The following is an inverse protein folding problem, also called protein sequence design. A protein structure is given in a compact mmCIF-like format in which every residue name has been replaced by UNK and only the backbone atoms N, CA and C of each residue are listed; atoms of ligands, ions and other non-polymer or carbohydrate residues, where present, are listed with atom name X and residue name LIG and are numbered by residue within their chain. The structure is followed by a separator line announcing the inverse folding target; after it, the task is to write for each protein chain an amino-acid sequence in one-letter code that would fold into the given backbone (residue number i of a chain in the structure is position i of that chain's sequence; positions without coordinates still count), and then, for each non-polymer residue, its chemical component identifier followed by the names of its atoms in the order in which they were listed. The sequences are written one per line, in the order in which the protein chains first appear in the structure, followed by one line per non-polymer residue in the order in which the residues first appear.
data_IF_523233244186
#
_entry.id   IF_523233244186
#
_cell.length_a   1.000
_cell.length_b   1.000
_cell.length_c   1.000
_cell.angle_alpha   90.00
_cell.angle_beta   90.00
_cell.angle_gamma   90.00
#
_symmetry.space_group_name_H-M   'P 1'
#
loop_
_entity.id
_entity.type
_entity.pdbx_description
1 polymer ?
#
# COMPACT_ATOMS: atom_id res chain seq x y z
N UNK A 1 -17.30 40.19 -16.69
CA UNK A 1 -18.10 41.10 -15.56
C UNK A 1 -17.42 41.71 -14.38
N UNK A 2 -17.25 42.50 -13.86
CA UNK A 2 -16.60 42.91 -12.20
C UNK A 2 -17.83 42.41 -10.89
N UNK A 3 -17.26 41.66 -10.37
CA UNK A 3 -17.66 40.89 -9.40
C UNK A 3 -18.09 42.05 -7.98
N UNK A 4 -19.25 42.50 -8.10
CA UNK A 4 -19.54 43.52 -6.87
C UNK A 4 -19.70 43.01 -5.38
N UNK A 5 -18.92 42.99 -4.34
CA UNK A 5 -19.25 42.67 -3.06
C UNK A 5 -20.60 43.64 -2.63
N UNK A 6 -21.67 43.06 -1.79
CA UNK A 6 -22.68 44.23 -1.29
C UNK A 6 -22.64 43.42 0.66
N UNK A 7 -22.42 44.75 0.94
CA UNK A 7 -22.29 45.28 2.20
C UNK A 7 -23.48 44.35 3.07
N UNK A 8 -23.79 43.57 3.88
CA UNK A 8 -24.72 43.28 4.38
C UNK A 8 -25.55 43.67 5.43
N UNK A 9 -24.63 44.63 6.60
CA UNK A 9 -24.84 45.86 7.23
C UNK A 9 -25.86 47.06 6.78
N UNK A 10 -24.51 47.93 6.06
CA UNK A 10 -25.22 48.60 4.88
C UNK A 10 -25.92 48.75 3.40
N UNK A 11 -25.77 47.58 3.09
CA UNK A 11 -26.39 47.80 1.89
C UNK A 11 -25.60 48.48 0.55
N UNK A 12 -24.79 48.61 0.50
CA UNK A 12 -23.93 49.69 -0.45
C UNK A 12 -22.49 48.56 -0.96
N UNK A 13 -22.13 49.57 -2.52
CA UNK A 13 -21.27 48.01 -3.25
C UNK A 13 -20.28 48.49 -2.62
N UNK A 14 -19.28 47.18 -2.95
CA UNK A 14 -18.02 47.67 -2.74
C UNK A 14 -17.00 46.71 -3.29
N UNK A 15 -15.63 47.03 -3.63
CA UNK A 15 -14.72 46.22 -5.07
C UNK A 15 -15.08 44.53 -4.50
N UNK A 16 -14.37 43.80 -5.51
CA UNK A 16 -14.32 42.25 -5.28
C UNK A 16 -12.97 41.84 -4.24
N UNK A 17 -12.49 42.94 -4.14
CA UNK A 17 -10.98 42.52 -3.19
C UNK A 17 -11.58 43.03 -1.93
N UNK A 18 -12.43 44.09 -1.13
CA UNK A 18 -12.62 44.16 -0.26
C UNK A 18 -12.72 43.83 0.73
N UNK A 19 -11.70 44.08 2.08
CA UNK A 19 -11.78 42.39 3.48
C UNK A 19 -12.78 44.01 4.02
N UNK A 20 -13.09 44.56 4.42
CA UNK A 20 -14.06 45.66 4.74
C UNK A 20 -14.74 46.22 4.59
N UNK A 21 -16.17 46.65 4.99
CA UNK A 21 -16.98 47.52 3.88
C UNK A 21 -16.80 49.17 4.32
N UNK A 22 -16.50 49.76 3.02
CA UNK A 22 -15.42 51.23 3.18
C UNK A 22 -16.72 52.09 3.49
N UNK A 23 -17.60 51.77 3.53
CA UNK A 23 -19.12 52.91 4.42
C UNK A 23 -19.61 52.77 5.92
N UNK A 24 -19.20 51.37 6.40
CA UNK A 24 -19.16 51.17 7.28
C UNK A 24 -18.50 50.62 8.59
N UNK A 25 -17.34 50.22 7.94
CA UNK A 25 -16.43 48.84 8.41
C UNK A 25 -16.52 47.97 8.77
N UNK A 26 -17.72 47.34 8.64
CA UNK A 26 -18.01 45.93 8.69
C UNK A 26 -16.97 44.80 7.99
N UNK A 27 -16.90 43.99 8.23
CA UNK A 27 -16.05 42.88 7.49
C UNK A 27 -16.93 41.87 6.54
N UNK A 28 -16.20 42.26 5.31
CA UNK A 28 -17.19 41.59 4.28
C UNK A 28 -17.09 39.82 4.07
N UNK A 29 -17.43 39.60 4.93
CA UNK A 29 -17.34 37.83 4.73
C UNK A 29 -17.69 37.57 3.01
N UNK A 30 -16.77 36.83 2.85
CA UNK A 30 -16.92 36.08 1.34
C UNK A 30 -18.04 35.28 1.50
N UNK A 31 -19.53 35.96 1.34
CA UNK A 31 -20.64 35.33 0.88
C UNK A 31 -20.51 34.89 -0.97
N UNK A 32 -19.87 34.04 -1.01
CA UNK A 32 -19.97 33.73 -2.36
C UNK A 32 -21.31 33.30 -2.69
N UNK A 33 -21.86 34.08 -3.13
CA UNK A 33 -23.30 33.74 -3.57
C UNK A 33 -23.29 32.19 -4.89
N UNK A 34 -23.12 31.12 -3.74
CA UNK A 34 -22.77 29.72 -5.05
C UNK A 34 -23.87 29.72 -5.77
N UNK A 35 -23.50 29.83 -6.98
CA UNK A 35 -24.50 29.12 -8.36
C UNK A 35 -25.60 28.85 -8.09
N UNK A 36 -26.74 28.38 -8.86
CA UNK A 36 -27.89 27.71 -8.35
C UNK A 36 -27.46 26.23 -8.89
N UNK A 37 -26.60 25.89 -9.70
CA UNK A 37 -25.91 24.80 -10.12
C UNK A 37 -24.81 24.19 -8.93
N UNK A 38 -24.10 24.92 -8.20
CA UNK A 38 -23.35 24.21 -7.24
C UNK A 38 -24.09 23.94 -6.09
N UNK A 39 -25.10 25.07 -5.66
CA UNK A 39 -26.40 24.11 -4.43
C UNK A 39 -26.67 22.80 -5.78
N UNK A 40 -27.10 22.48 -6.51
CA UNK A 40 -27.82 21.64 -6.93
C UNK A 40 -26.62 20.48 -7.05
N UNK A 41 -25.41 20.85 -6.68
CA UNK A 41 -23.94 20.07 -6.93
C UNK A 41 -23.63 19.05 -5.80
N UNK A 42 -23.90 20.11 -4.42
CA UNK A 42 -23.84 19.72 -3.15
C UNK A 42 -24.74 18.81 -2.92
N UNK A 43 -26.11 18.93 -3.08
CA UNK A 43 -26.88 18.31 -2.79
C UNK A 43 -27.54 17.29 -3.61
N UNK A 44 -26.83 16.71 -4.26
CA UNK A 44 -26.86 15.27 -5.49
C UNK A 44 -25.59 14.41 -4.28
N UNK A 45 -24.59 15.33 -3.87
CA UNK A 45 -23.33 14.70 -3.45
C UNK A 45 -24.03 14.35 -2.27
N UNK A 46 -24.61 14.85 -1.07
CA UNK A 46 -25.42 14.61 -0.31
C UNK A 46 -26.29 13.28 -0.22
N UNK A 47 -27.26 13.54 -1.33
CA UNK A 47 -28.29 12.19 -1.95
C UNK A 47 -27.19 11.24 -2.59
N UNK A 48 -25.77 10.92 -3.44
CA UNK A 48 -25.01 10.18 -3.83
C UNK A 48 -24.34 9.58 -2.42
N UNK A 49 -23.92 10.53 -1.29
CA UNK A 49 -23.30 10.25 0.24
C UNK A 49 -24.23 8.89 0.59
N UNK A 50 -25.65 9.46 0.63
CA UNK A 50 -26.59 8.13 1.45
C UNK A 50 -27.09 7.32 0.91
N UNK A 51 -27.10 7.36 -0.64
CA UNK A 51 -27.60 5.99 -1.34
C UNK A 51 -26.10 5.01 -1.32
N UNK A 52 -24.88 5.65 -1.40
CA UNK A 52 -23.85 4.99 -0.99
C UNK A 52 -23.96 3.92 0.48
N UNK A 53 -24.26 5.17 1.43
CA UNK A 53 -24.24 4.55 2.87
C UNK A 53 -25.63 3.41 3.02
N UNK A 54 -26.27 3.60 2.25
CA UNK A 54 -27.62 2.51 2.28
C UNK A 54 -27.13 1.56 1.78
N UNK A 55 -26.45 1.36 0.22
CA UNK A 55 -25.79 0.16 -0.52
C UNK A 55 -25.00 -0.38 0.15
N UNK A 56 -24.02 0.35 0.80
CA UNK A 56 -22.79 -0.05 1.94
C UNK A 56 -23.40 -1.19 3.09
N UNK A 57 -24.46 -0.62 3.65
CA UNK A 57 -24.76 -1.39 5.10
C UNK A 57 -25.74 -2.95 4.06
N UNK A 58 -26.19 -2.62 3.12
CA UNK A 58 -27.05 -3.79 2.29
C UNK A 58 -26.00 -4.79 1.71
N UNK A 59 -25.37 -4.36 1.09
CA UNK A 59 -24.02 -4.92 0.99
C UNK A 59 -23.05 -6.25 1.89
N UNK A 60 -23.03 -5.18 3.14
CA UNK A 60 -22.36 -5.82 4.20
C UNK A 60 -22.96 -6.38 5.21
N UNK A 61 -24.50 -6.37 4.95
CA UNK A 61 -25.20 -7.20 5.78
C UNK A 61 -25.12 -8.94 5.05
N UNK A 62 -25.32 -8.58 3.48
CA UNK A 62 -25.60 -9.68 2.51
C UNK A 62 -24.30 -10.68 2.71
N UNK A 63 -23.24 -9.55 2.61
CA UNK A 63 -21.82 -10.26 2.27
C UNK A 63 -21.18 -11.00 2.97
N UNK A 64 -21.74 -10.67 4.48
CA UNK A 64 -21.89 -11.22 6.11
C UNK A 64 -22.36 -12.63 6.59
N UNK A 65 -23.79 -12.60 5.73
CA UNK A 65 -24.41 -14.15 5.29
C UNK A 65 -24.21 -14.97 4.41
N UNK A 66 -23.80 -14.26 3.20
CA UNK A 66 -22.94 -15.45 2.19
C UNK A 66 -21.95 -15.48 2.43
N UNK A 67 -20.79 -15.17 3.17
CA UNK A 67 -19.49 -15.63 4.42
C UNK A 67 -19.80 -16.67 5.07
N UNK A 68 -20.57 -16.52 5.74
CA UNK A 68 -21.10 -17.69 7.06
C UNK A 68 -21.75 -19.15 6.47
N UNK A 69 -22.50 -18.30 5.37
CA UNK A 69 -23.38 -19.52 4.55
C UNK A 69 -22.46 -20.53 3.78
N UNK A 70 -21.40 -20.02 2.76
CA UNK A 70 -20.69 -20.70 2.59
C UNK A 70 -19.29 -21.33 3.10
N UNK A 71 -18.63 -20.60 4.26
CA UNK A 71 -17.93 -21.23 5.41
C UNK A 71 -18.44 -22.58 5.84
N UNK A 72 -19.94 -22.72 6.16
CA UNK A 72 -20.88 -23.64 6.79
C UNK A 72 -21.02 -24.71 5.66
N UNK A 73 -20.86 -24.47 4.64
CA UNK A 73 -21.41 -25.12 3.39
C UNK A 73 -20.23 -26.08 3.01
N UNK A 74 -19.10 -25.35 2.81
CA UNK A 74 -17.91 -25.50 1.66
C UNK A 74 -16.92 -25.54 3.09
N UNK A 75 -16.72 -25.61 3.98
CA UNK A 75 -16.24 -25.48 4.96
C UNK A 75 -14.01 -25.77 4.11
N UNK A 76 -13.54 -27.60 4.21
CA UNK A 76 -12.68 -27.35 3.46
C UNK A 76 -12.48 -26.97 2.02
N UNK A 77 -13.45 -27.27 1.21
CA UNK A 77 -13.37 -27.18 0.16
C UNK A 77 -13.73 -25.99 -0.45
N UNK A 78 -14.17 -24.78 0.10
CA UNK A 78 -14.50 -23.57 0.10
C UNK A 78 -13.23 -22.51 -0.85
N UNK A 79 -11.82 -23.04 -0.57
CA UNK A 79 -10.95 -22.10 -1.29
C UNK A 79 -10.59 -22.48 -2.50
N UNK A 80 -11.14 -24.24 -2.94
CA UNK A 80 -11.09 -25.21 -4.24
C UNK A 80 -12.21 -23.94 -5.17
N UNK A 81 -13.56 -24.18 -4.53
CA UNK A 81 -15.05 -23.50 -5.41
C UNK A 81 -14.67 -22.15 -5.47
N UNK A 82 -13.96 -21.38 -4.68
CA UNK A 82 -13.92 -19.93 -4.59
C UNK A 82 -12.77 -19.68 -6.36
N UNK A 83 -11.76 -20.42 -5.98
CA UNK A 83 -10.54 -20.51 -6.90
C UNK A 83 -11.40 -21.10 -8.91
N UNK A 84 -12.28 -22.24 -8.30
CA UNK A 84 -13.03 -22.29 -9.64
C UNK A 84 -14.03 -21.68 -9.74
N UNK A 85 -14.93 -19.97 -9.19
CA UNK A 85 -15.81 -19.74 -9.94
C UNK A 85 -14.78 -18.85 -10.30
N UNK A 86 -13.73 -17.85 -9.68
CA UNK A 86 -13.14 -17.15 -10.43
C UNK A 86 -12.05 -17.39 -11.36
N UNK A 87 -11.80 -18.42 -11.96
CA UNK A 87 -11.24 -19.46 -12.74
C UNK A 87 -12.35 -19.23 -14.27
N UNK A 88 -13.84 -19.82 -13.79
CA UNK A 88 -14.88 -19.74 -15.25
C UNK A 88 -15.09 -18.66 -15.25
N UNK A 89 -15.13 -17.42 -14.39
CA UNK A 89 -15.44 -16.08 -14.80
C UNK A 89 -14.58 -15.39 -15.89
N UNK A 90 -13.29 -15.91 -15.34
CA UNK A 90 -11.68 -15.25 -15.68
C UNK A 90 -11.62 -16.12 -17.38
N UNK A 91 -11.87 -17.34 -17.82
CA UNK A 91 -12.14 -18.23 -19.02
C UNK A 91 -13.77 -17.68 -19.64
N UNK A 92 -14.56 -17.25 -19.13
CA UNK A 92 -15.88 -16.55 -19.51
C UNK A 92 -15.22 -15.19 -20.73
N UNK A 93 -14.26 -14.36 -19.35
CA UNK A 93 -14.60 -12.79 -20.20
C UNK A 93 -13.07 -13.02 -21.22
N UNK A 94 -12.24 -14.13 -21.20
CA UNK A 94 -11.46 -14.92 -22.36
C UNK A 94 -12.48 -14.61 -23.74
N UNK A 95 -12.69 -15.48 -23.41
CA UNK A 95 -14.25 -15.81 -24.73
C UNK A 95 -14.67 -14.82 -25.47
N UNK A 96 -15.10 -13.75 -24.29
CA UNK A 96 -16.11 -12.25 -24.44
C UNK A 96 -14.88 -11.90 -25.55
N UNK A 97 -13.84 -11.32 -24.82
CA UNK A 97 -13.00 -10.42 -25.12
C UNK A 97 -12.61 -11.16 -26.86
N UNK A 98 -12.31 -12.64 -26.75
CA UNK A 98 -11.79 -13.32 -27.87
C UNK A 98 -13.01 -12.93 -29.17
N UNK A 99 -14.14 -13.00 -28.69
CA UNK A 99 -15.22 -12.89 -29.61
C UNK A 99 -15.86 -11.54 -30.24
N UNK A 100 -14.94 -10.30 -29.67
CA UNK A 100 -15.58 -8.60 -29.75
C UNK A 100 -13.73 -8.54 -30.53
N UNK A 101 -13.05 -9.00 -30.29
CA UNK A 101 -11.39 -9.36 -30.83
C UNK A 101 -11.32 -9.08 -31.91
N UNK A 102 -12.16 -9.69 -33.12
CA UNK A 102 -12.52 -10.47 -34.22
C UNK A 102 -12.28 -8.68 -34.65
N UNK A 103 -13.22 -7.58 -34.26
CA UNK A 103 -13.39 -6.25 -34.68
C UNK A 103 -12.44 -5.87 -34.14
N UNK A 104 -11.60 -5.81 -33.07
CA UNK A 104 -10.77 -4.88 -32.96
C UNK A 104 -9.22 -5.28 -32.11
N UNK A 105 -8.37 -5.23 -32.87
CA UNK A 105 -7.24 -6.03 -32.87
C UNK A 105 -6.40 -6.04 -31.76
N UNK A 106 -6.55 -4.89 -30.59
CA UNK A 106 -6.26 -4.80 -28.81
C UNK A 106 -6.94 -5.63 -28.07
N UNK A 107 -8.01 -6.05 -28.66
CA UNK A 107 -8.93 -6.96 -27.47
C UNK A 107 -8.37 -8.12 -28.00
N UNK A 108 -8.28 -8.77 -29.17
CA UNK A 108 -7.52 -9.74 -29.15
C UNK A 108 -6.50 -9.76 -28.83
N UNK A 109 -5.01 -9.49 -28.98
CA UNK A 109 -4.00 -9.24 -28.24
C UNK A 109 -3.85 -9.43 -26.65
N UNK A 110 -5.07 -9.06 -25.90
CA UNK A 110 -5.55 -9.09 -24.53
C UNK A 110 -6.14 -10.71 -24.27
N UNK A 111 -6.97 -10.88 -25.21
CA UNK A 111 -7.28 -12.03 -25.16
C UNK A 111 -6.12 -13.18 -25.29
N UNK A 112 -5.36 -13.07 -26.32
CA UNK A 112 -4.45 -14.18 -26.59
C UNK A 112 -3.91 -14.15 -25.50
N UNK A 113 -3.18 -12.80 -24.31
CA UNK A 113 -2.28 -12.49 -23.60
C UNK A 113 -2.79 -13.23 -22.55
N UNK A 114 -4.01 -13.27 -22.07
CA UNK A 114 -5.14 -13.24 -21.03
C UNK A 114 -4.77 -15.19 -20.80
N UNK A 115 -4.80 -15.85 -22.44
CA UNK A 115 -5.49 -17.21 -22.50
C UNK A 115 -3.75 -17.78 -22.32
N UNK A 116 -2.89 -17.00 -22.71
CA UNK A 116 -1.22 -17.82 -22.76
C UNK A 116 -1.06 -17.30 -20.80
N UNK A 117 -1.59 -17.07 -19.98
CA UNK A 117 -1.24 -17.28 -18.83
C UNK A 117 -2.29 -17.33 -17.74
N UNK A 118 -3.54 -18.24 -18.68
CA UNK A 118 -4.48 -18.87 -18.00
C UNK A 118 -4.21 -19.70 -16.42
N UNK A 119 -3.10 -20.50 -16.76
CA UNK A 119 -2.82 -21.20 -15.62
C UNK A 119 -2.34 -20.86 -14.69
N UNK A 120 -1.55 -19.78 -14.84
CA UNK A 120 -0.74 -18.96 -13.97
C UNK A 120 -1.68 -18.03 -13.38
N UNK A 121 -2.31 -17.77 -13.33
CA UNK A 121 -4.03 -17.24 -13.04
C UNK A 121 -4.81 -18.02 -12.42
N UNK A 122 -4.71 -18.92 -12.53
CA UNK A 122 -5.36 -20.20 -11.95
C UNK A 122 -4.75 -20.50 -10.55
N UNK A 123 -3.65 -20.87 -10.68
CA UNK A 123 -2.59 -21.30 -9.74
C UNK A 123 -2.30 -20.17 -8.57
N UNK A 124 -2.41 -18.43 -8.71
CA UNK A 124 -2.36 -17.59 -8.32
C UNK A 124 -4.00 -17.47 -7.59
N UNK A 125 -4.90 -17.85 -8.33
CA UNK A 125 -6.21 -17.75 -7.33
C UNK A 125 -6.58 -18.54 -6.54
N UNK A 126 -5.65 -19.45 -7.19
CA UNK A 126 -5.50 -20.94 -5.66
C UNK A 126 -4.73 -20.78 -4.74
N UNK A 127 -3.61 -20.18 -4.70
CA UNK A 127 -2.65 -19.98 -3.82
C UNK A 127 -3.31 -18.81 -3.14
N UNK A 128 -3.59 -17.63 -3.96
CA UNK A 128 -4.37 -16.53 -2.52
C UNK A 128 -5.94 -17.40 -2.15
N UNK A 129 -6.91 -18.33 -2.60
CA UNK A 129 -7.85 -18.40 -1.66
C UNK A 129 -7.43 -19.51 -0.84
N UNK A 130 -6.11 -20.24 -0.85
CA UNK A 130 -5.81 -20.94 0.30
C UNK A 130 -4.67 -20.23 0.98
N UNK A 131 -4.14 -19.21 0.89
CA UNK A 131 -3.49 -18.45 1.63
C UNK A 131 -4.29 -17.96 2.38
N UNK A 132 -5.47 -17.10 2.30
CA UNK A 132 -6.93 -16.87 3.12
C UNK A 132 -6.97 -17.58 3.89
N UNK A 133 -7.33 -18.31 3.32
CA UNK A 133 -8.00 -19.73 4.42
C UNK A 133 -7.49 -20.19 5.60
N UNK A 134 -5.92 -20.53 5.18
CA UNK A 134 -5.28 -21.03 6.17
C UNK A 134 -4.81 -19.74 7.52
N UNK A 135 -4.64 -18.62 7.04
CA UNK A 135 -4.55 -17.30 7.56
C UNK A 135 -5.53 -17.44 8.74
N UNK A 136 -6.52 -17.40 8.62
CA UNK A 136 -7.94 -17.81 9.74
C UNK A 136 -7.73 -18.89 10.29
N UNK A 137 -7.53 -19.79 9.56
CA UNK A 137 -7.63 -21.26 10.61
C UNK A 137 -6.48 -21.75 11.58
N UNK A 138 -5.40 -21.46 11.02
CA UNK A 138 -3.64 -21.46 11.53
C UNK A 138 -3.07 -20.84 11.95
N UNK A 139 -2.76 -20.21 13.13
CA UNK A 139 -2.22 -19.30 13.89
C UNK A 139 -0.80 -19.21 13.19
N UNK A 140 -0.06 -20.06 13.31
CA UNK A 140 1.58 -20.15 12.50
C UNK A 140 1.33 -19.61 10.78
N UNK A 141 0.39 -19.99 10.29
CA UNK A 141 0.25 -19.43 9.26
C UNK A 141 -0.30 -17.99 8.41
N UNK A 142 -0.11 -17.35 9.31
CA UNK A 142 -0.36 -15.82 9.49
C UNK A 142 0.52 -14.99 9.16
N UNK A 143 1.80 -15.18 9.38
CA UNK A 143 3.24 -14.63 9.43
C UNK A 143 3.39 -15.08 7.52
N UNK A 144 2.67 -16.32 7.08
CA UNK A 144 3.18 -16.19 5.24
C UNK A 144 2.09 -15.64 4.47
N UNK A 145 1.16 -15.47 5.10
CA UNK A 145 0.06 -14.98 4.45
C UNK A 145 0.37 -13.19 3.58
N UNK A 146 1.30 -12.91 4.08
CA UNK A 146 1.59 -11.15 3.55
C UNK A 146 2.75 -11.41 2.42
N UNK A 147 3.10 -12.37 2.48
CA UNK A 147 4.24 -12.77 1.48
C UNK A 147 3.87 -13.41 0.33
N UNK A 148 2.84 -13.98 0.63
CA UNK A 148 2.24 -14.86 -0.11
C UNK A 148 1.17 -13.69 -0.92
N UNK A 149 0.23 -12.61 -0.26
CA UNK A 149 0.09 -11.77 -0.67
C UNK A 149 0.94 -10.53 -1.58
N UNK A 150 2.03 -10.41 -0.68
CA UNK A 150 3.13 -9.83 -1.74
C UNK A 150 3.21 -9.98 -3.28
N UNK A 151 3.61 -11.71 -3.41
CA UNK A 151 4.12 -12.16 -4.60
C UNK A 151 3.17 -12.39 -5.65
N UNK A 152 1.68 -12.72 -4.83
CA UNK A 152 0.45 -12.42 -6.00
C UNK A 152 0.23 -11.33 -6.44
N UNK A 153 0.19 -10.28 -5.67
CA UNK A 153 0.16 -8.35 -6.05
C UNK A 153 1.03 -8.40 -7.17
N UNK A 154 2.12 -8.64 -7.25
CA UNK A 154 3.44 -7.98 -7.84
C UNK A 154 3.42 -9.13 -9.40
N UNK A 155 2.43 -10.06 -9.01
CA UNK A 155 1.93 -10.87 -10.63
C UNK A 155 0.87 -10.47 -10.77
N UNK A 156 0.03 -9.85 -10.39
CA UNK A 156 -0.86 -9.08 -11.02
C UNK A 156 -0.50 -7.77 -11.10
N UNK A 157 0.46 -7.15 -10.68
CA UNK A 157 1.21 -6.18 -11.22
C UNK A 157 1.68 -5.92 -12.43
N UNK A 158 2.40 -7.37 -12.50
CA UNK A 158 2.80 -7.69 -14.05
C UNK A 158 2.12 -7.83 -15.05
N UNK A 159 1.16 -8.38 -15.01
CA UNK A 159 0.31 -8.77 -15.93
C UNK A 159 -0.80 -7.17 -16.28
N UNK A 160 -0.77 -6.39 -15.73
CA UNK A 160 -1.20 -5.02 -15.79
C UNK A 160 -0.71 -4.48 -16.58
N UNK A 161 1.19 -4.21 -16.54
CA UNK A 161 1.82 -3.58 -17.38
C UNK A 161 1.97 -4.17 -18.29
N UNK A 162 1.95 -5.73 -18.62
CA UNK A 162 1.86 -6.25 -20.25
C UNK A 162 0.42 -5.46 -20.34
N UNK A 163 -0.86 -6.08 -20.36
CA UNK A 163 -1.58 -4.93 -20.85
C UNK A 163 -1.44 -3.60 -21.32
N UNK A 164 -0.99 -3.25 -20.51
CA UNK A 164 -0.66 -1.30 -20.81
C UNK A 164 0.52 -1.12 -22.09
N UNK A 165 1.32 -2.10 -22.05
CA UNK A 165 2.33 -2.62 -23.35
C UNK A 165 1.37 -2.85 -24.66
N UNK A 166 0.67 -3.61 -24.37
CA UNK A 166 0.20 -4.34 -25.47
C UNK A 166 -1.24 -3.00 -26.09
N UNK A 167 -1.78 -2.30 -25.20
CA UNK A 167 -2.77 -1.10 -26.18
C UNK A 167 -1.73 -0.18 -26.11
N UNK A 168 -0.29 0.39 -25.40
CA UNK A 168 0.60 1.26 -25.94
C UNK A 168 1.18 0.76 -27.40
N UNK A 169 1.26 -0.20 -27.74
CA UNK A 169 1.73 -0.66 -29.27
C UNK A 169 0.44 -0.58 -30.04
N UNK A 170 -0.40 -0.27 -29.62
CA UNK A 170 -1.22 -0.27 -30.74
C UNK A 170 -1.90 1.00 -30.90
N UNK A 171 -1.68 1.88 -30.25
CA UNK A 171 -2.38 3.61 -30.27
C UNK A 171 -0.74 4.08 -30.34
N UNK A 172 0.46 3.32 -30.79
CA UNK A 172 1.65 4.45 -30.92
C UNK A 172 1.76 4.97 -29.64
N UNK A 173 1.75 5.27 -28.22
CA UNK A 173 1.65 6.17 -27.30
C UNK A 173 3.29 5.59 -26.96
N UNK A 174 4.29 6.23 -27.42
CA UNK A 174 5.44 6.41 -27.72
C UNK A 174 5.59 6.80 -25.66
N UNK A 175 4.78 7.98 -25.11
CA UNK A 175 5.12 7.74 -23.78
C UNK A 175 4.86 7.33 -22.93
N UNK A 176 4.20 6.33 -23.07
CA UNK A 176 3.31 4.64 -22.30
C UNK A 176 3.79 3.82 -22.75
N UNK A 177 4.70 3.78 -23.62
CA UNK A 177 5.87 2.33 -23.98
C UNK A 177 7.06 2.80 -22.82
N UNK A 178 7.47 4.19 -22.90
CA UNK A 178 8.69 4.22 -21.86
C UNK A 178 8.50 4.24 -20.56
N UNK A 179 7.35 4.63 -20.35
CA UNK A 179 6.61 4.66 -18.81
C UNK A 179 6.66 2.93 -18.43
N UNK A 180 6.30 2.22 -19.27
CA UNK A 180 6.10 1.04 -19.25
C UNK A 180 7.37 0.00 -19.00
N UNK A 181 8.24 0.15 -20.32
CA UNK A 181 9.64 0.09 -19.97
C UNK A 181 10.28 -0.06 -18.58
N UNK A 182 10.12 1.41 -18.16
CA UNK A 182 10.83 1.60 -16.46
C UNK A 182 10.30 0.52 -15.61
N UNK A 183 8.98 0.06 -15.76
CA UNK A 183 8.08 -0.89 -14.65
C UNK A 183 8.90 -1.91 -14.78
N UNK A 184 8.75 -2.26 -16.12
CA UNK A 184 9.53 -3.84 -16.27
C UNK A 184 10.63 -3.87 -16.17
N UNK A 185 11.69 -3.14 -16.07
CA UNK A 185 12.97 -2.47 -15.56
C UNK A 185 12.94 -2.46 -13.72
N UNK A 186 12.08 -2.10 -13.49
CA UNK A 186 11.34 -2.09 -11.84
C UNK A 186 11.42 -3.23 -11.28
N UNK A 187 10.35 -4.08 -11.96
CA UNK A 187 9.48 -4.91 -11.26
C UNK A 187 10.47 -6.35 -9.91
N UNK A 188 11.56 -6.88 -11.03
CA UNK A 188 12.25 -7.62 -10.54
C UNK A 188 13.22 -7.57 -9.08
N UNK A 189 13.81 -5.85 -9.63
CA UNK A 189 14.15 -5.63 -8.24
C UNK A 189 13.16 -4.97 -6.93
N UNK A 190 11.80 -4.78 -6.89
CA UNK A 190 10.76 -5.00 -6.19
C UNK A 190 10.53 -5.81 -5.63
N UNK A 191 10.66 -7.12 -6.66
CA UNK A 191 10.07 -8.23 -5.81
C UNK A 191 11.06 -8.83 -5.04
N UNK A 192 12.06 -8.68 -5.07
CA UNK A 192 13.36 -9.37 -4.49
C UNK A 192 13.59 -8.57 -3.34
N UNK A 193 13.44 -6.92 -3.39
CA UNK A 193 12.83 -6.27 -2.19
C UNK A 193 12.08 -6.49 -1.08
N UNK A 194 11.05 -6.56 -1.92
CA UNK A 194 9.53 -7.05 -0.86
C UNK A 194 9.92 -8.47 -0.56
N UNK A 195 10.48 -9.12 -1.19
CA UNK A 195 10.42 -11.01 -0.72
C UNK A 195 11.54 -10.85 0.63
N UNK A 196 13.01 -10.30 0.21
CA UNK A 196 13.72 -9.93 1.44
C UNK A 196 13.58 -9.17 2.69
N UNK A 197 12.11 -8.48 2.49
CA UNK A 197 11.94 -7.36 3.85
C UNK A 197 10.76 -8.29 4.65
N UNK A 198 10.26 -9.10 3.78
CA UNK A 198 8.93 -10.02 4.06
C UNK A 198 9.65 -11.19 5.07
N UNK A 199 10.76 -11.70 4.30
CA UNK A 199 11.99 -12.69 4.96
C UNK A 199 12.13 -12.02 6.58
N UNK A 200 12.85 -10.81 6.28
CA UNK A 200 13.42 -10.31 7.75
C UNK A 200 12.50 -9.94 8.56
N UNK A 201 11.30 -9.78 8.13
CA UNK A 201 10.08 -9.58 9.50
C UNK A 201 9.59 -11.19 10.01
N UNK A 202 9.47 -11.95 9.02
CA UNK A 202 9.51 -13.31 9.25
C UNK A 202 10.70 -13.64 10.73
N UNK A 203 11.93 -13.75 10.50
CA UNK A 203 12.78 -14.05 11.53
C UNK A 203 13.34 -12.92 12.70
N UNK A 204 12.63 -11.97 12.24
CA UNK A 204 12.68 -10.69 13.82
C UNK A 204 11.23 -11.11 14.14
N UNK A 205 10.64 -11.29 14.06
CA UNK A 205 8.85 -11.42 14.99
C UNK A 205 9.08 -13.04 15.66
N UNK A 206 9.94 -14.14 14.99
CA UNK A 206 10.31 -15.64 15.91
C UNK A 206 10.96 -14.99 17.02
N UNK A 207 12.24 -14.16 16.57
CA UNK A 207 13.54 -13.54 17.86
C UNK A 207 12.34 -13.06 18.96
N UNK A 208 11.62 -12.47 18.49
CA UNK A 208 10.94 -11.32 19.94
C UNK A 208 9.99 -12.29 20.31
N UNK A 209 9.23 -13.61 20.03
CA UNK A 209 8.69 -14.33 20.96
C UNK A 209 9.96 -15.16 22.19
N UNK A 210 10.99 -15.14 21.63
CA UNK A 210 11.91 -15.63 22.87
C UNK A 210 12.47 -15.13 23.71
N UNK A 211 12.40 -13.77 23.50
CA UNK A 211 13.09 -12.44 24.17
C UNK A 211 12.20 -12.25 25.30
N UNK A 212 10.78 -12.39 24.62
CA UNK A 212 9.62 -11.94 25.59
C UNK A 212 9.59 -12.86 26.78
N UNK A 213 10.15 -14.31 26.40
CA UNK A 213 10.26 -15.36 27.39
C UNK A 213 11.27 -15.09 27.99
N UNK A 214 12.56 -14.98 27.73
CA UNK A 214 13.70 -14.73 28.78
C UNK A 214 13.48 -13.40 29.27
N UNK A 215 12.63 -12.19 29.31
CA UNK A 215 12.51 -11.40 30.09
C UNK A 215 11.35 -11.85 30.76
N UNK A 216 10.41 -12.40 30.80
CA UNK A 216 9.28 -13.19 31.92
C UNK A 216 10.33 -13.84 32.28
N UNK A 217 10.83 -14.68 32.50
CA UNK A 217 11.91 -15.32 33.31
C UNK A 217 12.68 -15.01 34.17
N UNK A 218 13.79 -13.82 33.69
CA UNK A 218 13.90 -12.62 34.59
C UNK A 218 12.87 -11.92 35.42
N UNK A 219 12.66 -11.56 34.88
CA UNK A 219 11.21 -10.41 36.01
C UNK A 219 10.30 -11.03 36.50
N UNK A 220 10.65 -12.59 37.06
CA UNK A 220 9.85 -13.47 37.95
C UNK A 220 10.46 -13.64 39.15
N UNK A 221 12.28 -13.77 38.66
CA UNK A 221 13.08 -13.22 39.65
C UNK A 221 13.76 -12.38 40.46
N UNK A 222 13.66 -11.10 39.26
CA UNK A 222 13.51 -9.78 40.16
C UNK A 222 12.64 -9.35 41.04
N UNK A 223 10.90 -9.83 41.13
CA UNK A 223 9.67 -9.65 41.93
C UNK A 223 10.56 -9.42 43.48
N UNK A 224 11.43 -8.98 43.68
CA UNK A 224 11.92 -8.20 45.16
C UNK A 224 12.42 -6.94 45.12
N UNK A 225 11.59 -6.27 45.40
CA UNK A 225 11.92 -4.43 45.77
C UNK A 225 12.08 -3.69 44.27
N UNK A 226 11.06 -2.67 44.17
CA UNK A 226 11.38 -1.22 43.87
C UNK A 226 10.46 -0.95 42.61
N UNK A 227 9.51 -0.18 43.07
CA UNK A 227 8.10 0.85 42.37
C UNK A 227 9.54 1.35 41.66
N UNK A 228 9.61 1.65 39.94
CA UNK A 228 10.15 2.64 39.35
C UNK A 228 8.96 3.10 38.11
N UNK A 229 8.90 4.25 38.06
CA UNK A 229 8.32 5.20 37.11
C UNK A 229 8.72 4.51 35.90
N UNK A 230 7.74 4.14 34.90
CA UNK A 230 8.29 3.91 33.31
C UNK A 230 8.52 4.87 32.28
N UNK A 231 9.34 5.26 32.42
CA UNK A 231 9.71 6.63 31.27
C UNK A 231 10.06 5.69 30.47
N UNK A 232 8.88 6.17 28.62
CA UNK A 232 9.07 5.65 27.72
C UNK A 232 10.38 6.76 26.92
N UNK A 233 11.70 6.03 27.02
CA UNK A 233 12.71 6.54 26.13
C UNK A 233 12.18 6.46 25.03
N UNK A 234 11.79 7.35 24.01
CA UNK A 234 11.97 7.55 22.58
C UNK A 234 13.42 6.85 22.19
N UNK A 235 13.89 6.05 21.46
CA UNK A 235 14.65 5.38 20.94
C UNK A 235 15.12 6.34 20.07
N UNK A 236 16.42 6.82 19.88
CA UNK A 236 16.61 8.06 18.66
C UNK A 236 17.70 7.06 17.98
N UNK A 237 17.63 7.67 16.44
CA UNK A 237 18.50 6.86 15.84
C UNK A 237 19.69 7.62 15.55
N UNK A 238 20.80 6.72 16.06
CA UNK A 238 22.51 7.02 15.98
C UNK A 238 23.03 6.40 15.37
N UNK A 239 23.97 7.07 14.69
CA UNK A 239 25.03 6.02 13.83
C UNK A 239 25.72 4.88 14.73
N UNK A 240 25.93 3.92 14.51
CA UNK A 240 26.85 3.16 15.06
C UNK A 240 28.43 3.11 14.85
N UNK A 241 29.23 3.36 16.03
CA UNK A 241 30.46 2.84 16.11
C UNK A 241 31.33 1.72 16.07
N UNK A 242 30.30 0.77 16.17
CA UNK A 242 30.88 -0.46 16.84
C UNK A 242 31.16 -1.09 15.91
N UNK A 243 30.22 -1.35 14.79
CA UNK A 243 30.01 -2.37 13.64
C UNK A 243 30.26 -1.44 12.87
N UNK A 244 31.01 -0.80 11.94
CA UNK A 244 31.60 0.52 11.04
C UNK A 244 31.86 -0.25 9.85
N UNK A 245 31.49 0.08 8.91
CA UNK A 245 31.29 0.00 7.20
C UNK A 245 30.99 1.78 6.76
N UNK A 246 31.46 2.49 5.88
CA UNK A 246 31.41 3.59 5.36
C UNK A 246 30.15 4.57 5.79
N UNK A 247 30.71 4.65 7.17
CA UNK A 247 30.44 5.94 7.62
C UNK A 247 29.30 5.39 8.62
N UNK A 248 29.33 4.37 9.03
CA UNK A 248 28.43 3.88 10.74
C UNK A 248 26.69 4.09 10.01
N UNK A 249 26.14 4.13 9.12
CA UNK A 249 24.84 4.29 8.96
C UNK A 249 23.82 3.21 8.81
N UNK A 250 23.86 1.82 8.33
CA UNK A 250 23.83 0.63 7.99
C UNK A 250 23.62 0.08 9.67
N UNK A 251 24.89 0.02 10.41
CA UNK A 251 25.22 0.09 11.77
C UNK A 251 24.12 0.61 12.62
N UNK A 252 24.35 1.63 12.51
CA UNK A 252 23.04 2.45 12.98
C UNK A 252 22.00 1.95 12.64
N UNK A 253 21.69 1.71 11.96
CA UNK A 253 20.12 1.33 11.43
C UNK A 253 19.64 0.36 12.41
N UNK A 254 20.84 -0.70 12.36
CA UNK A 254 20.49 -2.39 12.75
C UNK A 254 20.52 -2.30 14.79
N UNK A 255 21.03 -1.39 15.16
CA UNK A 255 21.08 -0.77 16.32
C UNK A 255 19.60 -0.55 16.58
N UNK A 256 19.43 0.47 15.70
CA UNK A 256 17.71 1.04 16.09
C UNK A 256 16.76 0.00 16.46
N UNK A 257 17.08 -0.59 14.95
CA UNK A 257 15.82 -1.93 14.47
C UNK A 257 16.01 -3.36 15.51
N UNK A 258 17.31 -2.97 16.12
CA UNK A 258 17.70 -4.24 17.27
C UNK A 258 17.76 -5.72 16.36
N UNK A 259 18.30 -5.59 14.76
CA UNK A 259 18.36 -6.25 13.78
C UNK A 259 20.27 -6.32 13.87
N UNK A 260 20.85 -7.61 12.99
CA UNK A 260 21.71 -8.30 12.87
C UNK A 260 21.91 -7.15 12.03
N UNK A 261 23.80 -6.07 11.86
CA UNK A 261 23.87 -5.54 10.70
C UNK A 261 24.01 -6.07 9.58
N UNK A 262 24.82 -7.30 9.47
CA UNK A 262 24.95 -7.58 8.29
C UNK A 262 23.41 -8.07 7.21
N UNK A 263 22.74 -8.08 8.05
CA UNK A 263 21.40 -8.70 7.34
C UNK A 263 20.91 -7.04 6.49
N UNK A 264 20.90 -5.86 7.45
CA UNK A 264 20.62 -5.03 6.79
C UNK A 264 21.99 -4.36 5.89
N UNK A 265 23.05 -5.18 5.80
CA UNK A 265 24.15 -4.45 4.32
C UNK A 265 23.48 -5.46 3.36
N UNK A 266 22.76 -6.94 3.47
CA UNK A 266 22.53 -7.45 2.42
C UNK A 266 21.33 -7.26 2.03
N UNK A 267 20.71 -6.71 2.60
CA UNK A 267 19.38 -6.12 1.80
C UNK A 267 19.97 -4.38 0.99
N UNK A 268 20.80 -4.03 1.61
CA UNK A 268 21.13 -2.75 0.80
C UNK A 268 21.72 -2.67 -0.09
N UNK A 269 22.37 -3.89 -0.12
CA UNK A 269 23.35 -4.57 -1.33
C UNK A 269 22.65 -4.65 -2.53
N UNK A 270 21.59 -5.54 -1.90
CA UNK A 270 20.35 -5.77 -2.95
C UNK A 270 19.67 -4.57 -3.73
N UNK A 271 19.38 -3.77 -2.77
CA UNK A 271 18.50 -2.52 -3.14
C UNK A 271 19.36 -1.70 -3.93
N UNK A 272 20.92 -1.65 -4.07
CA UNK A 272 21.85 -0.81 -4.85
C UNK A 272 21.81 -1.49 -6.16
N UNK A 273 21.97 -2.79 -6.33
CA UNK A 273 21.64 -3.38 -7.76
C UNK A 273 20.11 -3.09 -8.19
N UNK A 274 19.39 -3.09 -7.47
CA UNK A 274 17.83 -2.69 -7.92
C UNK A 274 17.40 -1.36 -8.06
N UNK A 275 18.25 -0.26 -7.53
CA UNK A 275 17.75 0.73 -8.32
C UNK A 275 18.62 1.79 -8.72
N UNK A 276 18.60 2.54 -9.96
CA UNK A 276 18.78 3.10 -10.93
C UNK A 276 19.97 4.65 -10.25
N UNK A 277 20.92 4.16 -9.38
CA UNK A 277 21.54 4.60 -8.07
C UNK A 277 21.07 5.67 -6.96
N UNK A 278 19.55 5.58 -6.75
CA UNK A 278 19.01 6.10 -6.03
C UNK A 278 18.86 5.87 -4.63
N UNK A 279 19.17 4.66 -4.60
CA UNK A 279 19.50 4.44 -2.82
C UNK A 279 20.90 4.46 -2.82
N UNK A 280 22.43 4.46 -3.45
CA UNK A 280 23.20 5.35 -3.20
C UNK A 280 23.23 7.16 -2.34
N UNK A 281 22.11 7.59 -3.13
CA UNK A 281 21.81 8.72 -2.85
C UNK A 281 21.53 8.96 -1.53
N UNK A 282 20.08 8.26 -1.12
CA UNK A 282 19.70 7.86 0.45
C UNK A 282 20.68 7.40 1.73
N UNK A 283 21.76 7.07 0.84
CA UNK A 283 23.02 6.68 1.93
C UNK A 283 23.74 8.08 2.01
N UNK A 284 23.96 9.02 1.14
CA UNK A 284 24.44 9.79 1.30
C UNK A 284 23.77 11.22 2.19
N UNK A 285 22.51 10.50 1.88
CA UNK A 285 21.61 11.71 2.78
C UNK A 285 21.68 11.46 4.61
N UNK A 286 21.65 10.01 4.25
CA UNK A 286 21.40 9.32 5.94
C UNK A 286 22.69 9.53 6.56
N UNK A 287 23.68 9.72 6.10
CA UNK A 287 25.36 10.06 6.48
C UNK A 287 25.57 11.02 6.83
N UNK A 288 24.80 12.52 6.40
CA UNK A 288 24.53 13.91 6.56
C UNK A 288 23.55 13.87 7.65
N UNK A 289 22.30 13.51 7.89
CA UNK A 289 20.94 14.01 8.67
C UNK A 289 21.36 12.96 10.00
N UNK A 290 21.88 11.85 9.97
CA UNK A 290 21.94 10.72 11.40
C UNK A 290 22.83 11.42 12.62
N UNK A 291 22.74 11.80 13.55
CA UNK A 291 23.62 12.17 14.69
C UNK A 291 24.97 11.21 15.06
N UNK A 292 26.03 11.18 15.41
CA UNK A 292 26.78 10.17 15.49
C UNK A 292 26.39 9.93 16.91
N UNK A 293 26.47 8.63 17.00
CA UNK A 293 26.01 7.89 18.72
C UNK A 293 27.23 8.43 19.96
N UNK A 294 27.19 9.42 20.91
CA UNK A 294 28.12 9.55 21.55
C UNK A 294 28.54 8.68 22.59
N UNK A 295 27.76 7.67 22.92
CA UNK A 295 28.18 6.57 23.65
C UNK A 295 29.51 5.66 23.11
N UNK A 296 29.71 5.50 21.80
CA UNK A 296 30.40 4.67 21.15
C UNK A 296 31.75 5.59 20.94
N UNK A 297 33.12 4.92 21.32
CA UNK A 297 34.55 5.01 20.76
C UNK A 297 34.59 5.02 18.95
N UNK A 298 34.65 6.43 18.57
CA UNK A 298 34.53 6.47 16.70
C UNK A 298 36.14 6.49 17.18
#
# INVERSE_FOLDING_TARGET
MLAIKTCSSCNKPNSDDATFCQHCGTKLNTVSSKSKFEQNMDHFGEEMEQIGKKIEKTIESKSKHIESWYDTTFGFFGPILSALIAFSILFIIINIFSFFGQSRPWMLEISIFLESFLLLFLAIFFLSSFSNYFSKKFKPFRFASPLIGAIVFMIWFWAAIQILVIIANQFELSSVQTFTSFFEALIFPLTVLILLLGYVGVITSSKQDLFTQTKNDQSVNDRKTTTQTEQTDYKRLYRSGKDRMIGGVLGGLSEYLNVDPTIIRILYVLLLFASVGFIILAYFIGWILIPRNPNHQW
#
